data_IF_394980060862
#
_entry.id   IF_394980060862
#
_cell.length_a   1.000
_cell.length_b   1.000
_cell.length_c   1.000
_cell.angle_alpha   90.00
_cell.angle_beta   90.00
_cell.angle_gamma   90.00
#
_symmetry.space_group_name_H-M   'P 1'
#
loop_
_entity.id
_entity.type
_entity.pdbx_description
1 polymer ?
#
# COMPACT_ATOMS: atom_id res chain seq x y z
N UNK A 1 14.22 -58.86 4.68
CA UNK A 1 14.68 -57.77 5.24
C UNK A 1 14.75 -56.81 4.39
N UNK A 2 15.03 -56.39 3.21
CA UNK A 2 14.80 -55.22 2.64
C UNK A 2 13.99 -53.94 2.36
N UNK A 3 12.92 -54.14 2.87
CA UNK A 3 11.67 -53.16 2.53
C UNK A 3 11.88 -52.40 3.85
N UNK A 4 12.50 -52.54 5.17
CA UNK A 4 12.82 -51.87 6.12
C UNK A 4 13.59 -50.42 5.58
N UNK A 5 14.43 -50.23 4.39
CA UNK A 5 14.96 -49.06 4.10
C UNK A 5 14.39 -47.98 3.79
N UNK A 6 13.42 -48.18 2.91
CA UNK A 6 12.61 -47.28 2.42
C UNK A 6 11.39 -46.12 3.12
N UNK A 7 11.13 -47.18 4.41
CA UNK A 7 10.35 -46.16 5.63
C UNK A 7 10.50 -44.90 5.90
N UNK A 8 11.67 -44.32 6.12
CA UNK A 8 12.22 -43.05 5.98
C UNK A 8 11.65 -42.31 5.52
N UNK A 9 12.03 -42.60 4.04
CA UNK A 9 12.14 -42.15 3.01
C UNK A 9 10.77 -41.27 2.50
N UNK A 10 9.82 -42.45 2.42
CA UNK A 10 8.28 -42.16 2.53
C UNK A 10 7.71 -41.71 3.34
N UNK A 11 8.36 -41.41 4.93
CA UNK A 11 7.78 -40.44 5.84
C UNK A 11 8.18 -38.95 5.77
N UNK A 12 9.19 -38.47 5.36
CA UNK A 12 9.83 -37.51 4.72
C UNK A 12 9.11 -36.94 2.97
N UNK A 13 8.99 -37.57 2.51
CA UNK A 13 8.17 -37.32 1.20
C UNK A 13 6.77 -36.96 1.85
N UNK A 14 6.08 -37.45 2.34
CA UNK A 14 4.50 -37.04 2.79
C UNK A 14 4.75 -36.16 3.53
N UNK A 15 5.45 -35.83 4.50
CA UNK A 15 5.92 -34.65 5.54
C UNK A 15 5.91 -33.46 4.47
N UNK A 16 6.75 -33.63 3.15
CA UNK A 16 7.20 -32.81 2.37
C UNK A 16 5.73 -32.34 1.54
N UNK A 17 5.34 -33.00 1.03
CA UNK A 17 3.73 -32.72 0.54
C UNK A 17 2.68 -32.33 0.76
N UNK A 18 2.63 -32.39 2.61
CA UNK A 18 1.62 -31.76 3.24
C UNK A 18 1.71 -30.47 3.90
N UNK A 19 3.25 -29.85 4.26
CA UNK A 19 3.47 -28.87 4.13
C UNK A 19 2.96 -28.00 3.15
N UNK A 20 3.81 -28.70 1.79
CA UNK A 20 3.80 -27.83 0.36
C UNK A 20 1.99 -27.53 0.24
N UNK A 21 0.85 -28.96 0.24
CA UNK A 21 -0.26 -28.35 0.24
C UNK A 21 -0.79 -27.15 1.25
N UNK A 22 -0.70 -27.93 2.60
CA UNK A 22 -0.80 -26.81 3.61
C UNK A 22 -0.84 -25.08 3.43
N UNK A 23 0.50 -24.84 2.62
CA UNK A 23 0.74 -23.49 1.88
C UNK A 23 0.32 -23.09 1.19
N UNK A 24 -0.61 -24.06 0.19
CA UNK A 24 -1.36 -24.06 -1.02
C UNK A 24 -2.39 -23.73 -1.07
N UNK A 25 -3.47 -23.83 0.19
CA UNK A 25 -5.04 -23.78 0.31
C UNK A 25 -5.44 -22.35 1.00
N UNK A 26 -6.28 -21.96 0.41
CA UNK A 26 -6.79 -20.58 1.20
C UNK A 26 -7.92 -19.72 -0.18
N UNK A 27 -8.52 -20.56 -0.39
CA UNK A 27 -9.35 -20.15 -1.54
C UNK A 27 -10.91 -19.70 -0.60
N UNK A 28 -10.72 -18.25 -0.10
CA UNK A 28 -12.00 -17.21 0.36
C UNK A 28 -12.12 -16.89 -0.81
N UNK A 29 -13.57 -16.83 -0.99
CA UNK A 29 -14.56 -16.18 -1.77
C UNK A 29 -14.01 -15.04 -1.31
N UNK A 30 -13.73 -14.19 -2.28
CA UNK A 30 -13.54 -12.42 -2.21
C UNK A 30 -14.70 -12.17 -2.22
N UNK A 31 -14.60 -10.57 -1.05
CA UNK A 31 -15.76 -9.95 -0.67
C UNK A 31 -17.24 -9.17 -1.78
N UNK A 32 -17.94 -9.43 -1.99
CA UNK A 32 -18.96 -8.64 -2.68
C UNK A 32 -18.41 -7.06 -3.13
N UNK A 33 -18.13 -6.96 -4.25
CA UNK A 33 -17.96 -5.23 -4.88
C UNK A 33 -18.84 -4.47 -3.68
N UNK A 34 -18.42 -3.33 -3.32
CA UNK A 34 -18.64 -2.55 -2.79
C UNK A 34 -19.13 -2.59 -1.18
N UNK A 35 -18.69 -3.85 -0.77
CA UNK A 35 -18.44 -3.86 1.06
C UNK A 35 -17.16 -3.13 1.22
N UNK A 36 -16.76 -2.80 2.24
CA UNK A 36 -15.79 -1.96 2.41
C UNK A 36 -15.71 -1.85 3.95
N UNK A 37 -14.63 -2.69 4.87
CA UNK A 37 -14.59 -2.47 6.10
C UNK A 37 -12.55 -2.64 6.37
N UNK A 38 -12.21 -2.39 7.39
CA UNK A 38 -11.34 -2.21 8.34
C UNK A 38 -11.31 -2.85 9.40
N UNK A 39 -10.28 -3.73 9.62
CA UNK A 39 -10.57 -4.08 11.45
C UNK A 39 -10.29 -3.37 12.68
N UNK A 40 -10.74 -3.87 13.46
CA UNK A 40 -10.12 -2.70 14.72
C UNK A 40 -8.57 -2.40 14.77
N UNK A 41 -8.13 -3.33 14.83
CA UNK A 41 -6.67 -3.71 14.29
C UNK A 41 -6.38 -4.37 13.61
N UNK A 42 -4.83 -3.41 12.85
CA UNK A 42 -3.85 -3.68 11.61
C UNK A 42 -3.30 -5.26 12.05
N UNK A 43 -3.61 -5.89 10.80
CA UNK A 43 -2.86 -7.25 11.59
C UNK A 43 -1.54 -6.99 11.37
N UNK A 44 -0.60 -7.69 11.87
CA UNK A 44 1.13 -7.70 12.21
C UNK A 44 1.42 -8.08 10.74
N UNK A 45 2.49 -7.75 10.47
CA UNK A 45 3.93 -7.94 9.66
C UNK A 45 3.83 -9.51 9.48
N UNK A 46 3.66 -9.45 8.02
CA UNK A 46 4.37 -11.18 7.91
C UNK A 46 5.62 -11.22 6.54
N UNK A 47 6.32 -12.41 7.10
CA UNK A 47 7.59 -12.57 6.03
C UNK A 47 6.68 -13.74 5.09
N UNK A 48 5.15 -14.60 5.07
CA UNK A 48 5.00 -14.83 4.37
C UNK A 48 3.41 -15.29 3.93
N UNK A 49 3.42 -13.67 3.66
CA UNK A 49 1.99 -13.05 3.01
C UNK A 49 2.47 -13.69 1.61
N UNK A 50 1.09 -13.93 0.93
CA UNK A 50 1.15 -14.60 -0.32
C UNK A 50 1.05 -13.05 -1.62
N UNK A 51 1.30 -13.27 -2.92
CA UNK A 51 0.92 -11.93 -3.97
C UNK A 51 -0.34 -11.90 -4.89
N UNK A 52 -0.81 -10.98 -5.04
CA UNK A 52 -2.12 -10.43 -5.53
C UNK A 52 -1.76 -11.06 -7.01
N UNK A 53 -0.54 -10.96 -7.30
CA UNK A 53 -0.48 -12.28 -8.84
C UNK A 53 -0.74 -13.77 -8.34
N UNK A 54 -0.50 -14.35 -7.53
CA UNK A 54 -1.14 -15.44 -7.12
C UNK A 54 -2.29 -15.90 -6.63
N UNK A 55 -2.76 -15.01 -5.47
CA UNK A 55 -4.31 -15.05 -4.67
C UNK A 55 -4.39 -13.83 -5.21
N UNK A 56 -5.29 -13.23 -5.66
CA UNK A 56 -6.31 -11.68 -5.84
C UNK A 56 -6.92 -11.57 -4.65
N UNK A 57 -6.54 -10.71 -4.13
CA UNK A 57 -8.08 -10.46 -2.59
C UNK A 57 -9.23 -10.09 -3.13
N UNK A 58 -9.51 -9.33 -4.33
CA UNK A 58 -10.89 -9.05 -5.00
C UNK A 58 -10.69 -7.62 -4.62
N UNK A 59 -11.54 -6.39 -4.44
CA UNK A 59 -11.42 -5.02 -4.40
C UNK A 59 -10.37 -4.64 -2.77
N UNK A 60 -9.91 -3.88 -2.73
CA UNK A 60 -8.83 -3.56 -1.60
C UNK A 60 -8.98 -2.30 -0.65
N UNK A 61 -9.81 -2.19 0.82
CA UNK A 61 -9.93 -1.10 1.48
C UNK A 61 -8.95 -0.04 1.53
N UNK A 62 -7.72 -0.70 1.31
CA UNK A 62 -6.60 -0.09 1.78
C UNK A 62 -5.02 -0.43 1.25
N UNK A 63 -4.35 0.72 0.88
CA UNK A 63 -3.22 -0.06 0.34
C UNK A 63 -1.82 0.88 0.93
N UNK A 64 -0.62 0.05 1.62
CA UNK A 64 -0.04 1.01 2.40
C UNK A 64 1.51 -0.39 2.13
N UNK A 65 2.64 0.17 2.60
CA UNK A 65 3.82 0.16 2.67
C UNK A 65 3.88 -0.34 4.60
N UNK A 66 4.42 -1.92 4.83
CA UNK A 66 4.76 -2.43 5.95
C UNK A 66 6.42 -2.85 5.59
N UNK A 67 7.17 -2.22 7.12
CA UNK A 67 8.25 -2.25 7.13
C UNK A 67 9.10 -0.77 6.51
N UNK A 68 10.75 -1.07 7.00
CA UNK A 68 11.39 -0.01 6.81
C UNK A 68 12.33 -0.74 6.01
N UNK A 69 13.14 -0.35 4.74
CA UNK A 69 14.21 -0.66 4.10
C UNK A 69 15.54 -0.76 4.81
N UNK A 70 15.39 0.02 5.82
CA UNK A 70 17.00 0.13 6.97
C UNK A 70 17.24 -0.68 7.73
N UNK A 71 16.59 -1.87 8.07
CA UNK A 71 17.03 -2.97 9.06
C UNK A 71 17.11 -3.91 8.67
N UNK A 72 17.61 -4.56 9.43
CA UNK A 72 18.85 -6.03 9.28
C UNK A 72 17.52 -7.56 9.10
N UNK A 73 17.50 -7.51 7.84
CA UNK A 73 16.42 -8.31 7.83
C UNK A 73 14.64 -7.90 7.20
N UNK A 74 14.48 -6.82 7.59
CA UNK A 74 12.98 -5.98 7.23
C UNK A 74 13.49 -5.94 5.47
N UNK A 75 12.08 -6.63 5.06
CA UNK A 75 11.91 -6.36 3.59
C UNK A 75 10.72 -5.66 3.46
N UNK A 76 10.70 -4.47 3.54
CA UNK A 76 9.17 -3.43 3.20
C UNK A 76 8.73 -4.11 2.13
N UNK A 77 6.97 -4.27 2.65
CA UNK A 77 6.16 -4.86 1.69
C UNK A 77 5.38 -3.89 0.96
N UNK A 78 4.71 -4.07 -0.18
CA UNK A 78 3.42 -3.19 -0.43
C UNK A 78 2.39 -4.19 -0.67
N UNK A 79 1.59 -4.11 0.27
CA UNK A 79 0.63 -4.41 1.07
C UNK A 79 -1.15 -3.61 0.67
N UNK A 80 -1.82 -4.79 0.30
CA UNK A 80 -3.13 -4.24 0.33
C UNK A 80 -4.16 -4.85 1.20
N UNK A 81 -4.94 -4.40 1.63
CA UNK A 81 -6.26 -4.90 2.72
C UNK A 81 -7.03 -4.97 2.02
N UNK A 82 -7.65 -6.02 1.58
CA UNK A 82 -9.18 -6.72 0.64
C UNK A 82 -10.38 -5.29 1.53
N UNK A 83 -11.47 -5.84 0.60
CA UNK A 83 -12.31 -4.99 1.17
C UNK A 83 -13.42 -5.46 2.14
N UNK A 84 -13.09 -6.83 2.20
CA UNK A 84 -13.60 -7.32 4.04
C UNK A 84 -12.92 -7.01 4.94
N UNK A 85 -11.90 -6.85 4.80
CA UNK A 85 -11.04 -6.39 6.44
C UNK A 85 -10.00 -7.38 6.84
N UNK A 86 -10.12 -8.51 6.12
CA UNK A 86 -9.57 -9.91 6.81
C UNK A 86 -8.19 -10.17 5.78
N UNK A 87 -8.63 -10.20 4.44
CA UNK A 87 -7.13 -10.31 3.65
C UNK A 87 -6.04 -9.57 3.34
N UNK A 88 -5.49 -9.78 3.39
CA UNK A 88 -3.83 -8.94 2.98
C UNK A 88 -2.39 -9.74 1.91
N UNK A 89 -2.37 -8.85 0.66
CA UNK A 89 -1.75 -9.60 -0.26
C UNK A 89 -0.40 -8.52 -0.35
N UNK A 90 0.55 -8.87 -1.06
CA UNK A 90 1.65 -7.71 -1.26
C UNK A 90 1.26 -7.75 -2.82
N UNK A 91 1.40 -6.53 -3.30
CA UNK A 91 1.59 -6.37 -4.29
C UNK A 91 3.09 -6.31 -5.26
N UNK A 92 3.22 -7.45 -5.53
CA UNK A 92 4.76 -7.44 -5.99
C UNK A 92 5.13 -7.43 -6.94
N UNK A 93 4.22 -6.57 -7.95
CA UNK A 93 4.63 -5.50 -8.78
C UNK A 93 5.62 -4.44 -8.35
N UNK A 94 4.99 -3.78 -7.40
CA UNK A 94 5.28 -2.80 -6.64
C UNK A 94 7.25 -2.94 -6.28
N UNK A 95 7.23 -3.79 -5.71
CA UNK A 95 8.14 -4.77 -5.22
C UNK A 95 9.60 -5.01 -6.32
N UNK A 96 8.55 -5.56 -7.32
CA UNK A 96 9.88 -5.66 -8.14
C UNK A 96 10.37 -4.69 -9.20
N UNK A 97 9.41 -3.70 -8.96
CA UNK A 97 9.91 -2.38 -9.69
C UNK A 97 10.92 -1.30 -8.45
N UNK A 98 11.20 -1.66 -7.29
CA UNK A 98 11.54 -1.24 -6.62
C UNK A 98 12.80 -1.39 -6.92
N UNK A 99 13.70 0.19 -7.37
CA UNK A 99 15.36 0.28 -7.30
C UNK A 99 16.39 0.17 -6.01
N UNK A 100 17.58 0.72 -6.44
CA UNK A 100 17.95 1.17 -5.39
C UNK A 100 18.61 2.08 -5.09
N UNK A 101 17.25 3.26 -5.34
CA UNK A 101 17.19 4.63 -5.37
C UNK A 101 16.38 4.65 -3.87
N UNK A 102 15.24 3.30 -3.84
CA UNK A 102 14.01 3.58 -2.87
C UNK A 102 14.87 2.44 -1.82
N UNK A 103 16.28 2.01 -1.61
CA UNK A 103 16.50 1.36 -0.43
C UNK A 103 15.65 0.30 0.05
N UNK A 104 15.26 -0.42 -0.94
CA UNK A 104 14.44 -1.58 -0.93
C UNK A 104 13.14 -1.44 -0.34
N UNK A 105 12.32 0.09 -0.34
CA UNK A 105 11.38 -0.12 -0.38
C UNK A 105 10.48 0.07 -1.80
N UNK A 106 9.29 -0.39 -1.83
CA UNK A 106 8.39 -0.42 -2.83
C UNK A 106 8.29 0.91 -3.62
N UNK A 107 8.03 0.68 -4.85
CA UNK A 107 7.93 1.82 -6.28
C UNK A 107 6.91 2.50 -5.67
N UNK A 108 6.72 3.51 -6.12
CA UNK A 108 5.14 4.77 -5.68
C UNK A 108 4.39 4.02 -6.54
N UNK A 109 3.21 3.62 -5.32
CA UNK A 109 1.93 3.16 -5.66
C UNK A 109 0.87 3.85 -5.26
N UNK A 110 -0.33 3.63 -5.95
CA UNK A 110 -1.93 4.62 -6.04
C UNK A 110 -2.82 3.11 -5.69
N UNK A 111 -3.78 3.56 -5.04
CA UNK A 111 -5.33 2.80 -5.06
C UNK A 111 -5.87 3.45 -5.62
N UNK A 112 -6.92 3.03 -6.14
CA UNK A 112 -7.95 3.51 -7.04
C UNK A 112 -9.06 3.78 -6.26
N UNK A 113 -10.19 4.51 -6.69
CA UNK A 113 -10.96 4.79 -5.60
C UNK A 113 -12.05 3.85 -5.33
N UNK A 114 -12.34 3.00 -6.04
CA UNK A 114 -12.86 1.68 -5.72
C UNK A 114 -11.91 0.34 -5.79
N UNK A 115 -11.05 0.56 -4.91
CA UNK A 115 -9.96 -0.44 -4.48
C UNK A 115 -10.13 -1.51 -6.06
N UNK A 116 -10.38 -1.93 -6.75
CA UNK A 116 -9.85 -2.57 -7.80
C UNK A 116 -8.77 -2.68 -8.34
N UNK A 117 -7.59 -1.56 -8.57
CA UNK A 117 -6.57 -1.49 -9.61
C UNK A 117 -5.85 -1.19 -8.25
N UNK A 118 -4.16 -1.19 -8.58
CA UNK A 118 -3.18 -0.36 -8.01
C UNK A 118 -2.62 -0.12 -8.80
N UNK A 119 -2.37 0.79 -9.37
CA UNK A 119 -1.18 1.85 -10.37
C UNK A 119 0.25 1.81 -9.50
N UNK A 120 1.24 1.32 -10.36
CA UNK A 120 2.57 1.59 -9.87
C UNK A 120 3.59 2.01 -10.85
N UNK A 121 4.50 2.74 -10.34
CA UNK A 121 5.56 3.69 -11.12
C UNK A 121 6.46 2.96 -10.58
N UNK A 122 7.43 4.36 -10.99
CA UNK A 122 9.12 4.09 -10.91
C UNK A 122 9.78 5.00 -10.80
N UNK A 123 11.07 5.57 -9.81
CA UNK A 123 11.80 6.31 -9.73
C UNK A 123 12.78 6.33 -10.35
N UNK A 124 13.34 5.23 -11.01
CA UNK A 124 14.08 5.55 -12.10
C UNK A 124 13.76 4.12 -13.07
N UNK A 125 13.53 4.75 -14.26
CA UNK A 125 13.18 3.88 -15.29
C UNK A 125 13.75 4.31 -17.03
N UNK A 126 14.06 3.34 -17.58
CA UNK A 126 14.64 3.68 -18.99
C UNK A 126 13.57 3.69 -19.73
N UNK A 127 12.41 3.00 -19.08
CA UNK A 127 11.06 3.18 -20.36
C UNK A 127 9.82 3.33 -19.61
N UNK A 128 9.36 4.89 -19.70
CA UNK A 128 8.62 5.56 -18.99
C UNK A 128 7.32 5.12 -19.32
N UNK A 129 6.99 3.87 -18.20
CA UNK A 129 5.23 3.46 -18.35
C UNK A 129 4.63 3.65 -16.93
N UNK A 130 3.53 3.14 -17.11
CA UNK A 130 3.15 2.78 -15.28
C UNK A 130 2.64 1.68 -15.50
N UNK A 131 2.79 0.89 -14.63
CA UNK A 131 1.70 -0.74 -14.34
C UNK A 131 0.23 -0.21 -13.25
N UNK A 132 -0.61 -0.97 -14.18
CA UNK A 132 -1.93 -1.22 -13.61
C UNK A 132 -2.48 -2.37 -13.32
N UNK A 133 -2.09 -2.72 -11.65
CA UNK A 133 -2.75 -4.01 -11.11
C UNK A 133 -4.01 -4.56 -11.05
N UNK A 134 -4.80 -5.15 -11.28
CA UNK A 134 -6.17 -5.67 -11.39
C UNK A 134 -5.76 -6.23 -9.99
N UNK A 135 -6.82 -5.81 -8.74
CA UNK A 135 -6.44 -6.76 -7.41
C UNK A 135 -7.68 -7.88 -7.44
N UNK A 136 -8.70 -8.09 -8.71
CA UNK A 136 -9.47 -9.07 -8.49
C UNK A 136 -8.69 -10.26 -9.67
N UNK A 137 -8.54 -9.63 -10.28
CA UNK A 137 -7.55 -11.11 -11.63
C UNK A 137 -6.03 -11.21 -11.46
N UNK A 138 -5.35 -10.60 -10.35
CA UNK A 138 -3.94 -10.38 -10.31
C UNK A 138 -3.17 -10.28 -11.53
N UNK A 139 -3.96 -9.28 -13.04
CA UNK A 139 -3.79 -9.16 -14.01
C UNK A 139 -2.68 -7.68 -13.83
N UNK A 140 -2.07 -7.99 -14.61
CA UNK A 140 -0.75 -6.38 -14.54
C UNK A 140 -1.34 -6.18 -16.25
N UNK A 141 -1.37 -4.46 -16.43
CA UNK A 141 -1.49 -3.58 -17.83
C UNK A 141 -0.15 -2.86 -17.27
N UNK A 142 -0.22 -2.49 -18.80
CA UNK A 142 1.22 -1.60 -18.63
C UNK A 142 0.97 -0.87 -19.78
N UNK A 143 0.79 1.10 -19.35
CA UNK A 143 1.06 2.01 -20.21
C UNK A 143 2.21 2.68 -20.25
N UNK A 144 2.52 2.95 -21.99
CA UNK A 144 3.74 3.74 -22.08
C UNK A 144 3.24 5.06 -22.26
N UNK A 145 4.54 6.34 -21.18
CA UNK A 145 4.08 7.48 -20.73
C UNK A 145 4.80 8.31 -22.08
N UNK A 146 4.84 9.29 -22.42
CA UNK A 146 5.53 10.05 -23.57
C UNK A 146 7.00 10.45 -23.05
N UNK A 147 6.97 10.66 -21.87
CA UNK A 147 7.80 11.07 -21.56
C UNK A 147 8.37 10.76 -19.72
N UNK A 148 9.55 10.54 -19.36
CA UNK A 148 10.17 10.72 -17.74
C UNK A 148 11.29 9.91 -17.61
N UNK A 149 12.03 10.37 -16.79
CA UNK A 149 12.89 8.80 -15.82
C UNK A 149 12.29 8.66 -14.77
N UNK A 150 11.47 9.75 -14.09
CA UNK A 150 10.98 9.07 -13.32
C UNK A 150 9.05 8.98 -13.51
N UNK A 151 8.10 7.98 -12.77
CA UNK A 151 6.97 8.25 -13.07
C UNK A 151 6.67 7.91 -11.40
N UNK A 152 5.63 8.60 -11.35
CA UNK A 152 4.80 8.73 -9.96
C UNK A 152 3.02 8.80 -9.83
N UNK A 153 2.49 7.45 -9.91
CA UNK A 153 0.87 7.93 -9.77
C UNK A 153 0.95 8.95 -8.37
N UNK A 154 -0.04 9.87 -8.84
CA UNK A 154 -0.63 10.88 -7.79
C UNK A 154 -1.85 11.11 -7.64
N UNK A 155 -2.87 10.83 -8.70
CA UNK A 155 -3.93 10.44 -8.68
C UNK A 155 -5.40 10.17 -9.70
N UNK A 156 -5.86 9.02 -9.07
CA UNK A 156 -7.13 8.69 -9.94
C UNK A 156 -8.66 9.64 -10.22
N UNK A 157 -8.97 9.77 -10.88
CA UNK A 157 -10.21 10.01 -11.06
C UNK A 157 -11.44 9.32 -10.41
N UNK A 158 -12.47 9.93 -10.26
CA UNK A 158 -13.24 9.29 -9.23
C UNK A 158 -14.09 7.98 -9.80
N UNK A 159 -14.17 8.07 -10.93
CA UNK A 159 -14.56 6.83 -11.74
C UNK A 159 -13.41 5.93 -11.75
N UNK A 160 -11.93 6.61 -11.88
CA UNK A 160 -11.32 5.35 -12.19
C UNK A 160 -10.60 5.11 -13.85
N UNK A 161 -10.96 5.94 -14.29
CA UNK A 161 -10.85 5.95 -16.32
C UNK A 161 -9.52 6.42 -15.83
N UNK A 162 -9.65 7.48 -15.06
CA UNK A 162 -8.18 8.19 -15.67
C UNK A 162 -7.25 8.37 -14.34
N UNK A 163 -5.83 8.49 -14.61
CA UNK A 163 -4.43 8.35 -13.74
C UNK A 163 -3.54 9.71 -14.17
N UNK A 164 -3.61 10.36 -13.05
CA UNK A 164 -2.67 11.55 -13.05
C UNK A 164 -1.20 11.24 -12.60
N UNK A 165 -0.17 11.36 -12.86
CA UNK A 165 1.44 10.84 -12.46
C UNK A 165 2.19 12.62 -12.48
N UNK A 166 3.18 12.28 -11.73
CA UNK A 166 3.68 13.21 -12.29
C UNK A 166 5.26 12.34 -13.12
N UNK A 167 5.43 13.14 -14.30
CA UNK A 167 6.70 12.77 -14.88
C UNK A 167 7.97 13.88 -14.85
N UNK A 168 8.87 13.14 -14.27
CA UNK A 168 10.31 14.09 -13.86
C UNK A 168 11.26 13.74 -15.24
N UNK A 169 11.77 14.57 -16.00
CA UNK A 169 12.68 14.08 -16.94
C UNK A 169 14.25 13.73 -16.05
N UNK A 170 14.38 13.56 -14.73
CA UNK A 170 15.74 12.93 -14.16
C UNK A 170 15.30 11.86 -13.29
N UNK A 171 15.84 10.75 -12.87
CA UNK A 171 15.46 9.86 -11.95
C UNK A 171 15.43 10.82 -10.39
N UNK A 172 14.30 9.96 -9.91
CA UNK A 172 13.84 10.56 -8.10
C UNK A 172 14.60 9.64 -7.08
N UNK A 173 14.98 10.51 -6.24
CA UNK A 173 14.89 9.78 -4.61
C UNK A 173 14.27 10.13 -3.92
N UNK A 174 13.50 9.23 -2.93
CA UNK A 174 12.59 9.89 -2.05
C UNK A 174 13.37 10.41 -0.77
N UNK A 175 14.37 9.35 -0.41
CA UNK A 175 15.25 9.76 0.69
C UNK A 175 16.33 11.37 0.73
N UNK A 176 16.20 12.07 -0.52
CA UNK A 176 16.99 12.81 -0.96
C UNK A 176 16.67 14.31 -0.16
N UNK A 177 15.24 14.32 0.93
CA UNK A 177 14.75 15.50 1.30
C UNK A 177 14.11 16.44 0.55
N UNK A 178 14.60 16.59 -0.96
CA UNK A 178 14.01 17.13 -1.81
C UNK A 178 12.18 16.89 -2.01
N UNK A 179 11.01 17.76 -2.31
CA UNK A 179 10.17 17.80 -2.69
C UNK A 179 10.10 17.14 -4.25
N UNK A 180 9.64 15.46 -3.95
CA UNK A 180 9.75 14.99 -5.58
C UNK A 180 8.50 16.14 -6.64
N UNK A 181 9.28 16.38 -7.55
CA UNK A 181 8.36 17.42 -8.76
C UNK A 181 8.68 16.85 -10.37
N UNK A 182 7.77 17.21 -10.63
CA UNK A 182 7.51 16.83 -12.44
C UNK A 182 6.32 17.57 -13.44
N UNK A 183 6.56 17.60 -14.50
CA UNK A 183 5.01 17.17 -15.58
C UNK A 183 3.75 16.47 -15.01
N UNK A 184 3.00 17.08 -15.07
CA UNK A 184 1.32 16.53 -14.61
C UNK A 184 0.93 15.75 -16.23
N UNK A 185 1.32 14.52 -15.90
CA UNK A 185 0.85 13.86 -17.04
C UNK A 185 -0.77 12.85 -16.46
N UNK A 186 -2.02 13.06 -17.06
CA UNK A 186 -3.42 12.22 -17.07
C UNK A 186 -3.51 11.21 -18.27
N UNK A 187 -3.26 10.20 -17.89
CA UNK A 187 -3.41 8.69 -18.56
C UNK A 187 -4.85 8.66 -18.74
N UNK A 188 -5.36 8.30 -19.84
CA UNK A 188 -6.88 7.68 -20.33
C UNK A 188 -6.40 6.02 -20.00
N UNK A 189 -7.01 5.51 -19.46
CA UNK A 189 -6.69 4.07 -18.85
C UNK A 189 -7.42 2.90 -20.04
N UNK A 190 -8.49 3.64 -20.79
CA UNK A 190 -9.21 2.98 -21.80
C UNK A 190 -8.50 2.76 -22.97
N UNK A 191 -7.49 3.71 -23.60
CA UNK A 191 -7.16 3.96 -24.48
C UNK A 191 -5.92 3.96 -24.15
N UNK A 192 -4.87 4.34 -23.50
CA UNK A 192 -3.70 4.35 -23.32
C UNK A 192 -2.77 5.93 -23.32
N UNK A 193 -3.99 6.88 -23.94
CA UNK A 193 -3.21 8.24 -24.22
C UNK A 193 -3.34 9.68 -22.99
N UNK A 194 -2.05 9.86 -22.82
CA UNK A 194 -1.51 10.62 -22.14
C UNK A 194 -1.34 12.37 -22.88
N UNK A 195 -2.18 13.22 -22.00
CA UNK A 195 -2.05 14.40 -21.87
C UNK A 195 -0.74 14.71 -20.73
N UNK A 196 -0.41 16.04 -21.44
CA UNK A 196 0.99 16.56 -20.23
C UNK A 196 0.32 18.04 -20.62
N UNK A 197 -0.05 18.35 -18.84
CA UNK A 197 -0.70 19.38 -18.55
C UNK A 197 0.49 20.23 -18.72
N UNK A 198 0.76 21.57 -18.98
CA UNK A 198 1.30 22.61 -18.37
C UNK A 198 0.47 23.59 -17.61
N UNK A 199 1.17 23.32 -16.70
CA UNK A 199 1.26 23.87 -15.04
C UNK A 199 2.22 25.46 -14.99
N UNK A 200 3.10 25.67 -16.13
CA UNK A 200 3.70 27.14 -16.00
C UNK A 200 4.87 26.62 -14.79
N UNK A 201 5.58 24.99 -14.76
CA UNK A 201 6.24 25.14 -13.79
C UNK A 201 5.94 23.40 -13.64
N UNK A 202 7.07 23.33 -12.68
CA UNK A 202 6.49 21.45 -12.19
C UNK A 202 5.38 21.54 -10.85
N UNK A 203 4.87 20.29 -11.24
CA UNK A 203 4.00 20.10 -10.26
C UNK A 203 4.40 19.07 -9.04
N UNK A 204 3.91 19.14 -8.12
CA UNK A 204 4.07 18.39 -6.94
C UNK A 204 3.20 17.45 -6.37
N UNK A 205 2.02 17.46 -6.79
CA UNK A 205 1.09 16.37 -6.74
C UNK A 205 -0.25 16.79 -7.36
N UNK A 206 -1.68 15.79 -7.27
CA UNK A 206 -3.09 16.03 -7.67
C UNK A 206 -3.64 15.59 -6.94
N UNK A 207 -5.02 15.86 -7.68
CA UNK A 207 -6.30 15.82 -6.86
C UNK A 207 -7.48 16.23 -8.28
N UNK A 208 -8.15 15.15 -8.38
CA UNK A 208 -9.11 15.25 -9.36
C UNK A 208 -10.42 16.05 -8.51
N UNK A 209 -11.29 16.76 -9.90
CA UNK A 209 -13.09 17.02 -8.64
C UNK A 209 -13.36 15.61 -9.19
N UNK A 210 -14.22 15.64 -8.01
CA UNK A 210 -15.31 14.86 -7.61
C UNK A 210 -16.13 14.19 -9.20
N UNK A 211 -16.09 15.17 -9.72
CA UNK A 211 -16.75 14.76 -11.63
C UNK A 211 -15.78 14.11 -12.53
N UNK A 212 -14.53 14.36 -12.39
CA UNK A 212 -13.28 14.10 -13.20
C UNK A 212 -13.28 15.57 -14.34
N UNK A 213 -13.96 16.25 -14.23
CA UNK A 213 -13.85 17.17 -14.97
C UNK A 213 -12.64 18.53 -14.95
N UNK A 214 -12.04 18.14 -13.99
CA UNK A 214 -10.93 19.47 -13.49
C UNK A 214 -9.98 18.61 -12.50
N UNK A 215 -9.18 18.90 -12.87
CA UNK A 215 -7.65 18.35 -12.23
C UNK A 215 -6.80 20.02 -11.19
N UNK A 216 -6.93 19.83 -9.71
CA UNK A 216 -6.36 20.53 -9.06
C UNK A 216 -4.60 19.68 -8.73
N UNK A 217 -3.63 20.94 -9.20
CA UNK A 217 -2.31 20.92 -8.56
C UNK A 217 -1.57 21.51 -8.53
N UNK A 218 -1.35 21.03 -7.58
CA UNK A 218 -0.10 21.94 -6.43
C UNK A 218 1.24 22.36 -7.17
N UNK A 219 1.35 23.18 -7.26
CA UNK A 219 2.74 23.87 -8.00
C UNK A 219 3.83 24.14 -7.17
N UNK A 220 5.07 23.63 -7.68
CA UNK A 220 6.28 23.49 -6.47
C UNK A 220 6.79 24.99 -6.58
N UNK A 221 6.47 25.99 -7.25
CA UNK A 221 7.34 27.24 -7.48
C UNK A 221 7.00 28.44 -8.30
N UNK A 222 6.04 29.13 -8.07
CA UNK A 222 5.79 29.60 -6.83
C UNK A 222 4.60 28.38 -6.30
N UNK A 223 4.55 28.12 -4.83
CA UNK A 223 3.55 27.47 -4.11
C UNK A 223 2.01 27.83 -4.57
N UNK A 224 1.27 27.83 -5.12
CA UNK A 224 0.15 27.62 -5.81
C UNK A 224 -0.62 26.54 -5.73
N UNK A 225 -1.81 26.78 -5.87
CA UNK A 225 -3.02 25.34 -6.26
C UNK A 225 -3.43 26.17 -8.20
N UNK A 226 -3.37 25.25 -8.92
CA UNK A 226 -3.55 25.60 -10.28
C UNK A 226 -5.38 24.73 -10.15
N UNK A 227 -6.11 24.99 -10.55
CA UNK A 227 -7.41 24.28 -10.83
C UNK A 227 -7.73 23.98 -12.31
N UNK A 228 -7.40 23.01 -13.11
CA UNK A 228 -7.52 23.08 -14.54
C UNK A 228 -7.81 21.89 -15.12
N UNK A 229 -9.73 22.84 -16.13
CA UNK A 229 -10.41 22.05 -16.61
C UNK A 229 -9.57 20.67 -17.80
N UNK A 230 -10.33 19.92 -17.61
CA UNK A 230 -10.20 18.92 -18.80
C UNK A 230 -10.92 19.05 -19.95
N UNK A 231 -9.81 18.10 -21.08
CA UNK A 231 -10.73 19.34 -22.07
C UNK A 231 -10.18 19.93 -22.85
N UNK A 232 -11.13 19.83 -24.49
CA UNK A 232 -10.44 20.96 -25.02
C UNK A 232 -10.78 22.34 -24.58
N UNK A 233 -9.56 22.97 -24.64
CA UNK A 233 -9.61 24.59 -23.93
C UNK A 233 -9.52 24.70 -22.93
N UNK A 234 -8.93 24.31 -22.12
CA UNK A 234 -8.97 23.85 -20.55
C UNK A 234 -8.49 24.97 -19.92
N UNK A 235 -9.21 25.99 -19.19
CA UNK A 235 -9.01 27.21 -18.49
C UNK A 235 -8.12 26.71 -17.16
N UNK A 236 -7.30 27.27 -16.86
CA UNK A 236 -6.42 27.59 -15.67
C UNK A 236 -7.00 28.47 -14.58
N UNK A 237 -7.19 28.42 -13.44
CA UNK A 237 -7.45 29.07 -12.21
C UNK A 237 -6.48 29.59 -11.43
N UNK A 238 -6.17 30.24 -10.88
CA UNK A 238 -4.72 30.16 -9.69
C UNK A 238 -5.24 30.30 -8.41
N UNK A 239 -5.11 29.86 -7.53
CA UNK A 239 -5.99 29.69 -6.07
C UNK A 239 -4.08 29.51 -4.84
N UNK A 240 -4.19 31.01 -4.24
CA UNK A 240 -3.34 30.92 -3.21
C UNK A 240 -3.29 29.50 -2.07
N UNK A 241 -2.17 29.15 -1.83
CA UNK A 241 -2.30 27.76 -0.90
C UNK A 241 -1.50 28.08 0.38
N UNK A 242 -2.21 27.66 1.53
CA UNK A 242 -1.25 28.29 3.18
C UNK A 242 -1.12 26.42 3.69
N UNK A 243 0.14 26.28 2.79
CA UNK A 243 0.38 24.49 3.16
C UNK A 243 0.37 23.66 1.82
N UNK A 244 0.21 22.60 1.79
CA UNK A 244 0.52 21.39 1.03
C UNK A 244 -1.28 20.62 0.46
N UNK A 245 -1.24 20.50 -0.85
CA UNK A 245 -2.42 19.66 -1.25
C UNK A 245 -2.52 18.25 -0.22
N UNK A 246 -3.78 18.25 0.64
CA UNK A 246 -3.91 16.92 1.13
C UNK A 246 -4.14 15.37 0.57
N UNK A 247 -3.00 15.45 -0.23
CA UNK A 247 -3.24 13.96 -1.46
C UNK A 247 -3.88 14.01 -2.29
N UNK A 248 -3.63 12.46 -3.08
CA UNK A 248 -4.87 12.38 -4.39
C UNK A 248 -6.87 12.33 -4.23
N UNK A 249 -6.82 12.55 -2.67
CA UNK A 249 -8.45 12.06 -2.84
C UNK A 249 -9.10 13.78 -2.15
N UNK A 250 -7.77 15.11 -2.15
CA UNK A 250 -8.00 16.24 -1.19
C UNK A 250 -9.26 16.81 -1.55
N UNK A 251 -9.86 16.27 -2.59
CA UNK A 251 -11.07 17.10 -3.20
C UNK A 251 -12.49 16.24 -2.55
N UNK A 252 -13.60 17.14 -2.06
CA UNK A 252 -15.01 16.77 -1.05
C UNK A 252 -15.55 16.12 -2.52
N UNK A 253 -16.70 15.55 -2.02
CA UNK A 253 -17.12 14.15 -3.09
C UNK A 253 -18.19 15.40 -3.88
N UNK A 254 -19.10 16.53 -2.55
CA UNK A 254 -19.75 17.75 -3.50
C UNK A 254 -19.23 18.44 -4.25
N UNK A 255 -17.73 18.61 -4.85
CA UNK A 255 -16.60 19.38 -5.68
C UNK A 255 -16.20 20.71 -4.73
N UNK A 256 -17.03 21.10 -3.66
CA UNK A 256 -17.27 22.09 -3.33
C UNK A 256 -15.63 22.67 -2.25
N UNK A 257 -14.91 21.32 -1.94
CA UNK A 257 -13.78 22.16 -0.81
C UNK A 257 -12.26 21.10 -1.46
N UNK A 258 -11.36 21.84 -1.29
CA UNK A 258 -9.73 21.03 -1.02
C UNK A 258 -9.23 21.19 -0.03
N UNK A 259 -9.06 20.24 0.58
CA UNK A 259 -8.39 19.72 1.59
C UNK A 259 -6.73 20.22 1.45
N UNK A 260 -6.51 20.85 2.40
CA UNK A 260 -4.70 21.24 2.38
C UNK A 260 -4.62 20.95 3.78
N UNK A 261 -2.98 19.90 3.64
CA UNK A 261 -2.56 19.49 5.08
C UNK A 261 -1.35 20.82 5.63
N UNK A 262 -1.93 21.71 6.89
CA UNK A 262 -1.24 22.76 6.96
C UNK A 262 0.20 22.52 7.68
N UNK A 263 0.99 23.37 7.66
CA UNK A 263 2.31 22.86 7.84
C UNK A 263 3.00 24.53 8.56
N UNK A 264 3.69 23.96 9.85
CA UNK A 264 4.62 24.89 10.05
C UNK A 264 5.88 24.57 9.51
N UNK A 265 6.43 25.93 9.11
CA UNK A 265 7.53 26.25 8.59
C UNK A 265 8.87 25.21 9.63
N UNK A 266 9.23 24.21 8.54
CA UNK A 266 10.53 23.24 9.16
C UNK A 266 11.57 24.28 9.11
N UNK A 267 12.81 24.30 11.04
CA UNK A 267 13.75 24.88 10.73
C UNK A 267 14.81 24.05 9.18
N UNK A 268 14.33 23.84 8.97
CA UNK A 268 15.05 23.40 7.45
C UNK A 268 16.34 24.25 6.99
N UNK A 269 17.13 23.60 6.45
CA UNK A 269 18.31 24.82 5.75
C UNK A 269 18.10 25.64 4.70
N UNK A 270 18.59 26.91 4.88
CA UNK A 270 17.40 28.00 3.82
C UNK A 270 18.00 27.49 2.74
N UNK A 271 17.11 27.03 1.22
CA UNK A 271 17.10 26.26 0.25
C UNK A 271 16.60 25.12 0.05
N UNK A 272 16.45 24.07 1.57
CA UNK A 272 15.48 22.92 1.43
C UNK A 272 14.07 22.87 0.98
N UNK A 273 13.10 22.46 -0.33
CA UNK A 273 11.72 22.88 -0.50
C UNK A 273 11.17 21.96 0.56
N UNK A 274 11.29 21.32 1.69
CA UNK A 274 10.85 20.91 2.92
C UNK A 274 9.21 21.61 2.83
N UNK A 275 8.54 20.92 3.10
CA UNK A 275 6.53 21.22 2.98
C UNK A 275 6.88 21.54 4.63
N UNK A 276 7.35 21.31 5.78
CA UNK A 276 7.25 21.40 6.88
C UNK A 276 7.00 20.48 7.83
N UNK A 277 6.34 20.52 9.08
CA UNK A 277 5.86 19.71 9.59
C UNK A 277 4.56 19.76 9.77
N UNK A 278 3.62 19.10 9.52
CA UNK A 278 2.17 18.76 9.63
C UNK A 278 1.50 19.52 10.57
N UNK A 279 0.54 19.90 10.82
CA UNK A 279 -0.04 20.84 12.14
C UNK A 279 -0.94 20.12 12.61
N UNK A 280 -1.79 20.42 11.00
CA UNK A 280 -3.66 20.00 10.91
C UNK A 280 -4.40 19.75 9.50
N UNK A 281 -5.39 20.75 9.13
CA UNK A 281 -6.42 20.36 8.03
C UNK A 281 -6.90 21.80 7.83
N UNK A 282 -6.69 22.71 6.84
CA UNK A 282 -7.40 23.64 6.20
C UNK A 282 -8.33 23.19 5.24
N UNK A 283 -9.00 24.26 4.68
CA UNK A 283 -9.80 23.66 3.46
C UNK A 283 -10.11 24.92 2.40
N UNK A 284 -9.70 24.62 1.03
CA UNK A 284 -10.08 25.65 0.28
C UNK A 284 -11.15 26.40 -0.52
N UNK A 285 -12.67 26.71 -0.62
CA UNK A 285 -13.45 26.60 -1.84
C UNK A 285 -13.01 26.35 -3.17
N UNK A 286 -13.28 25.22 -3.78
CA UNK A 286 -12.88 24.81 -5.02
C UNK A 286 -13.62 25.56 -6.08
N UNK A 287 -14.53 25.95 -5.72
CA UNK A 287 -16.08 26.62 -6.75
C UNK A 287 -15.97 28.47 -6.90
N UNK A 288 -15.39 28.77 -5.56
CA UNK A 288 -15.27 30.47 -6.18
C UNK A 288 -14.46 30.94 -4.84
N UNK A 289 -13.50 31.97 -5.41
CA UNK A 289 -12.18 32.63 -4.74
C UNK A 289 -12.80 33.09 -3.16
N UNK A 290 -12.57 32.36 -2.39
CA UNK A 290 -13.67 33.04 -0.74
C UNK A 290 -14.59 32.94 -0.48
N UNK A 291 -15.13 31.76 -0.48
CA UNK A 291 -16.24 31.74 -0.34
C UNK A 291 -16.09 30.39 1.00
N UNK A 292 -17.25 30.44 2.04
CA UNK A 292 -17.25 30.13 3.98
C UNK A 292 -16.96 28.51 3.37
N UNK A 293 -15.29 28.09 4.52
CA UNK A 293 -15.01 27.39 4.35
C UNK A 293 -15.10 26.93 5.85
N UNK A 294 -15.45 25.68 6.36
CA UNK A 294 -14.68 25.27 7.96
C UNK A 294 -13.17 25.97 8.08
N UNK A 295 -13.53 26.19 9.44
CA UNK A 295 -12.08 26.25 10.41
C UNK A 295 -10.77 25.45 10.49
N UNK A 296 -10.15 25.64 10.01
CA UNK A 296 -9.09 25.08 10.00
C UNK A 296 -8.70 23.85 11.73
N UNK A 297 -8.53 22.38 11.50
CA UNK A 297 -8.39 21.74 12.23
C UNK A 297 -7.10 21.42 12.90
N UNK A 298 -6.62 21.55 13.99
CA UNK A 298 -5.29 21.31 14.66
C UNK A 298 -5.64 19.71 15.00
N UNK A 299 -4.43 19.05 14.40
CA UNK A 299 -4.63 17.13 14.51
C UNK A 299 -3.45 17.17 15.09
N UNK A 300 -2.83 15.79 15.59
CA UNK A 300 -1.72 14.84 15.59
C UNK A 300 -1.24 14.29 14.33
N UNK A 301 -1.30 15.15 12.97
CA UNK A 301 -0.99 14.38 11.96
C UNK A 301 0.54 13.50 11.87
N UNK A 302 0.07 12.39 11.33
CA UNK A 302 1.89 11.79 10.55
C UNK A 302 2.08 12.73 9.48
N UNK A 303 3.10 12.27 9.40
CA UNK A 303 4.12 12.88 7.55
C UNK A 303 4.19 12.12 6.96
N UNK A 304 3.21 12.15 5.31
CA UNK A 304 2.36 13.44 5.49
C UNK A 304 0.99 13.35 5.85
N UNK A 305 0.51 14.55 6.73
CA UNK A 305 -0.60 14.38 7.07
C UNK A 305 -1.80 14.46 5.60
N UNK A 306 -2.23 13.53 5.44
CA UNK A 306 -2.89 13.30 3.89
C UNK A 306 -4.42 12.62 4.28
N UNK A 307 -5.26 13.32 3.84
CA UNK A 307 -7.07 12.61 3.53
C UNK A 307 -6.81 11.29 2.91
N UNK A 308 -7.35 10.46 3.57
CA UNK A 308 -7.14 9.04 3.09
C UNK A 308 -8.76 9.14 2.20
N UNK A 309 -9.39 9.62 2.42
CA UNK A 309 -10.75 9.61 1.81
C UNK A 309 -11.81 10.86 3.16
N UNK A 310 -12.89 10.54 1.91
CA UNK A 310 -14.26 11.52 2.31
C UNK A 310 -15.62 10.72 2.71
N UNK A 311 -15.54 11.01 4.13
CA UNK A 311 -16.79 10.22 5.00
C UNK A 311 -17.75 11.35 4.81
N UNK A 312 -18.74 11.31 3.16
CA UNK A 312 -19.72 12.23 2.92
C UNK A 312 -18.94 13.18 2.59
N UNK A 313 -19.60 14.54 3.00
CA UNK A 313 -19.24 15.64 3.01
C UNK A 313 -19.09 16.37 4.65
N UNK A 314 -19.27 16.05 5.22
CA UNK A 314 -18.96 16.10 6.66
C UNK A 314 -17.31 15.49 7.67
N UNK A 315 -16.85 14.65 7.10
CA UNK A 315 -16.38 14.06 7.53
C UNK A 315 -14.67 14.09 6.62
N UNK A 316 -13.66 13.89 7.46
CA UNK A 316 -12.28 12.84 6.71
C UNK A 316 -11.93 11.80 7.33
N UNK A 317 -11.34 11.03 6.07
CA UNK A 317 -10.64 9.61 6.75
C UNK A 317 -9.13 10.06 6.75
N UNK A 318 -8.54 10.00 8.20
CA UNK A 318 -7.03 10.21 8.22
C UNK A 318 -6.57 9.99 9.30
N UNK A 319 -4.84 9.16 9.27
CA UNK A 319 -3.99 8.96 9.69
C UNK A 319 -3.57 9.77 10.90
N UNK A 320 -3.85 9.47 12.02
CA UNK A 320 -4.00 10.74 13.29
C UNK A 320 -2.89 9.05 14.17
N UNK A 321 -1.49 10.58 14.47
CA UNK A 321 -0.55 9.96 15.63
C UNK A 321 -1.21 9.66 17.10
N UNK A 322 -1.20 8.54 17.99
CA UNK A 322 -0.70 8.35 18.85
C UNK A 322 -0.24 9.38 20.16
N UNK A 323 -0.31 10.21 21.17
CA UNK A 323 0.30 10.40 21.90
C UNK A 323 1.23 9.39 22.77
N UNK A 324 2.77 9.94 22.90
CA UNK A 324 3.41 9.24 23.37
C UNK A 324 4.13 7.61 22.64
N UNK A 325 3.60 7.13 21.65
CA UNK A 325 3.44 5.77 21.52
C UNK A 325 3.86 5.80 19.47
N UNK A 326 4.84 4.84 19.43
CA UNK A 326 5.18 4.63 17.78
C UNK A 326 3.68 4.06 17.24
N UNK A 327 2.07 4.56 17.60
CA UNK A 327 0.99 4.31 17.13
C UNK A 327 0.37 5.05 16.19
N UNK A 328 -0.61 4.34 15.84
CA UNK A 328 -1.56 5.20 14.35
C UNK A 328 -2.79 4.69 14.70
N UNK A 329 -3.57 5.70 14.40
CA UNK A 329 -5.73 5.34 13.86
C UNK A 329 -5.56 5.63 12.55
N UNK A 330 -6.34 4.85 11.81
CA UNK A 330 -7.31 5.50 10.97
C UNK A 330 -8.50 6.11 11.69
N UNK A 331 -9.01 7.37 11.76
CA UNK A 331 -9.67 7.94 12.28
C UNK A 331 -10.45 8.62 11.43
N UNK A 332 -11.98 8.96 11.48
CA UNK A 332 -12.72 9.55 11.36
C UNK A 332 -12.65 11.23 11.82
N UNK A 333 -12.74 12.21 11.02
CA UNK A 333 -11.92 13.33 11.75
C UNK A 333 -13.41 14.21 11.13
N UNK A 334 -14.65 14.77 11.63
CA UNK A 334 -15.75 15.74 11.38
C UNK A 334 -14.91 16.95 10.99
N UNK A 335 -15.39 17.42 10.09
CA UNK A 335 -14.85 19.00 9.78
C UNK A 335 -14.93 20.22 10.51
N UNK A 336 -16.33 20.26 11.62
CA UNK A 336 -16.94 20.92 12.15
C UNK A 336 -15.93 21.13 13.43
N UNK A 337 -14.82 20.26 13.48
CA UNK A 337 -13.83 20.54 14.92
C UNK A 337 -14.34 19.63 15.92
N UNK A 338 -15.36 18.39 15.50
CA UNK A 338 -16.01 17.56 16.82
C UNK A 338 -14.87 16.38 17.21
N UNK A 339 -14.90 15.58 18.07
CA UNK A 339 -13.95 14.90 18.49
C UNK A 339 -13.74 13.78 17.58
N UNK A 340 -12.29 13.68 17.27
CA UNK A 340 -12.21 12.38 16.07
C UNK A 340 -12.90 10.90 16.75
N UNK A 341 -13.36 10.20 15.72
CA UNK A 341 -14.06 8.76 15.91
C UNK A 341 -12.53 7.72 15.59
N UNK A 342 -11.65 7.32 16.33
CA UNK A 342 -11.14 5.77 15.61
C UNK A 342 -11.84 4.73 14.95
N UNK A 343 -11.10 4.17 13.71
CA UNK A 343 -12.07 3.01 13.37
C UNK A 343 -11.20 1.66 13.10
N UNK A 344 -9.69 2.00 13.16
CA UNK A 344 -8.39 0.97 13.10
C UNK A 344 -7.77 2.15 13.47
N UNK A 345 -7.02 0.88 14.34
CA UNK A 345 -5.74 0.84 15.09
C UNK A 345 -4.23 0.06 14.70
N UNK A 346 -3.24 1.07 14.84
CA UNK A 346 -2.14 0.40 14.04
C UNK A 346 -1.17 0.31 15.32
N UNK A 347 -0.85 -0.38 16.55
CA UNK A 347 -0.68 -0.75 17.62
C UNK A 347 0.94 -1.88 17.33
N UNK A 348 1.89 -1.69 18.01
CA UNK A 348 2.68 -2.76 18.60
C UNK A 348 3.34 -3.27 16.81
N UNK A 349 3.41 -2.00 16.41
CA UNK A 349 4.20 -2.26 14.77
C UNK A 349 5.77 -2.80 15.11
N UNK A 350 6.28 -2.88 16.31
CA UNK A 350 7.67 -3.56 16.55
C UNK A 350 8.41 -2.45 15.93
N UNK A 351 9.49 -3.02 15.20
CA UNK A 351 10.60 -2.23 14.18
C UNK A 351 10.05 -2.43 12.93
N UNK A 352 8.66 -2.24 12.17
CA UNK A 352 8.13 -2.53 11.31
C UNK A 352 7.08 -1.48 11.39
N UNK A 353 7.44 -0.05 10.86
CA UNK A 353 6.41 0.52 10.78
C UNK A 353 5.36 0.57 9.42
N UNK A 354 4.15 1.40 9.34
CA UNK A 354 3.56 1.63 8.47
C UNK A 354 3.56 2.74 7.82
N UNK A 355 3.49 2.73 6.41
CA UNK A 355 3.78 4.20 6.20
C UNK A 355 3.30 4.04 4.35
N UNK A 356 3.04 5.09 3.49
CA UNK A 356 2.39 5.60 2.49
C UNK A 356 0.88 5.09 2.53
N UNK A 357 0.37 4.96 3.47
CA UNK A 357 -1.49 4.70 3.86
C UNK A 357 -2.23 5.08 3.13
N UNK A 358 -3.02 4.18 2.05
CA UNK A 358 -3.98 4.97 1.26
C UNK A 358 -5.42 4.26 1.88
N UNK A 359 -6.97 4.65 1.31
CA UNK A 359 -7.47 3.62 1.48
C UNK A 359 -8.11 4.04 0.07
N UNK A 360 -9.32 3.43 -0.27
CA UNK A 360 -10.29 3.21 -1.20
C UNK A 360 -11.31 4.33 -1.67
N UNK A 361 -11.01 5.40 -2.05
CA UNK A 361 -11.72 6.53 -1.92
C UNK A 361 -13.20 6.69 -1.56
N UNK A 362 -14.15 5.28 -2.10
CA UNK A 362 -15.14 5.49 -2.45
C UNK A 362 -15.80 4.36 -0.90
N UNK A 363 -14.52 4.01 -0.39
CA UNK A 363 -14.85 3.40 0.91
C UNK A 363 -16.01 4.88 2.02
N UNK A 364 -15.32 5.30 1.85
CA UNK A 364 -16.15 6.73 2.73
C UNK A 364 -17.04 6.28 3.61
N UNK A 365 -18.10 6.95 3.59
CA UNK A 365 -19.51 6.70 4.54
C UNK A 365 -20.08 5.42 4.56
N UNK A 366 -19.58 4.26 3.95
CA UNK A 366 -20.37 2.49 3.77
C UNK A 366 -18.45 2.14 4.30
N UNK A 367 -18.04 2.89 5.41
CA UNK A 367 -16.60 2.03 5.71
C UNK A 367 -17.01 1.24 7.01
N UNK A 368 -16.91 0.37 7.07
CA UNK A 368 -17.52 -0.26 8.82
C UNK A 368 -16.26 -1.08 9.24
N UNK A 369 -15.97 -1.18 10.70
CA UNK A 369 -15.16 -1.54 11.46
C UNK A 369 -15.95 -3.24 11.99
N UNK A 370 -14.58 -3.81 11.65
CA UNK A 370 -14.67 -5.48 12.07
C UNK A 370 -14.28 -6.37 12.52
N UNK A 371 -14.32 -7.01 13.60
CA UNK A 371 -13.11 -8.12 14.21
C UNK A 371 -13.09 -9.24 13.03
N UNK A 372 -11.86 -9.12 12.72
CA UNK A 372 -11.62 -10.45 11.43
C UNK A 372 -11.13 -11.68 12.71
N UNK A 373 -12.15 -12.38 12.69
CA UNK A 373 -11.47 -13.70 13.71
C UNK A 373 -10.42 -14.46 13.28
N UNK A 374 -10.45 -14.41 11.63
CA UNK A 374 -9.07 -15.14 11.27
C UNK A 374 -8.59 -13.96 10.01
N UNK A 375 -7.11 -13.78 10.02
CA UNK A 375 -6.27 -13.07 9.09
C UNK A 375 -6.30 -14.36 7.85
N UNK A 376 -6.61 -13.57 6.35
CA UNK A 376 -6.04 -14.56 5.07
C UNK A 376 -4.56 -13.17 4.55
N UNK A 377 -3.96 -14.20 5.22
CA UNK A 377 -2.75 -13.42 4.28
C UNK A 377 -1.97 -14.50 2.93
N UNK A 378 -2.97 -15.16 1.98
CA UNK A 378 -2.96 -15.80 1.29
C UNK A 378 -1.98 -17.36 1.21
N UNK A 379 -1.70 -17.91 0.16
CA UNK A 379 -0.47 -19.13 0.14
C UNK A 379 0.48 -18.38 0.45
N UNK A 380 1.20 -19.47 0.86
CA UNK A 380 3.09 -18.75 1.30
C UNK A 380 3.87 -18.65 -0.10
N UNK A 381 4.48 -17.82 -0.19
CA UNK A 381 5.43 -17.44 -1.67
C UNK A 381 6.06 -19.17 -1.63
N UNK A 382 6.42 -19.09 -3.04
CA UNK A 382 6.39 -20.55 -3.96
C UNK A 382 7.73 -21.28 -3.05
N UNK A 383 8.68 -20.17 -3.05
CA UNK A 383 10.47 -20.27 -2.51
C UNK A 383 10.11 -20.75 -1.13
N UNK A 384 9.38 -20.11 -0.25
CA UNK A 384 9.23 -20.57 0.88
C UNK A 384 8.62 -21.81 1.72
N UNK A 385 7.51 -22.16 1.10
CA UNK A 385 6.53 -23.63 0.92
C UNK A 385 7.41 -24.22 0.30
N UNK A 386 8.46 -24.45 -0.81
CA UNK A 386 9.72 -25.30 -0.96
C UNK A 386 10.41 -25.69 0.12
N UNK A 387 11.25 -24.70 0.34
CA UNK A 387 12.34 -24.68 1.48
C UNK A 387 11.52 -25.43 2.84
N UNK A 388 10.23 -24.74 3.38
CA UNK A 388 9.54 -25.27 4.62
C UNK A 388 9.15 -26.62 4.04
N UNK A 389 8.92 -27.22 2.79
CA UNK A 389 8.41 -28.93 2.64
C UNK A 389 9.46 -29.49 2.37
N UNK A 390 10.79 -28.90 1.91
CA UNK A 390 12.01 -29.68 2.27
C UNK A 390 12.91 -29.70 3.50
N UNK A 391 12.37 -29.13 4.32
CA UNK A 391 12.89 -28.91 5.56
C UNK A 391 12.06 -29.97 6.51
N UNK A 392 10.81 -29.53 6.53
CA UNK A 392 9.96 -30.71 7.26
C UNK A 392 10.27 -32.04 6.94
N UNK A 393 10.29 -32.28 5.34
CA UNK A 393 10.78 -34.16 4.67
C UNK A 393 12.04 -34.18 5.45
N UNK A 394 13.19 -33.49 5.44
CA UNK A 394 14.57 -33.51 5.96
C UNK A 394 14.15 -34.03 7.90
N UNK A 395 13.93 -33.53 8.30
CA UNK A 395 13.36 -33.67 9.72
C UNK A 395 12.98 -34.30 10.12
N UNK A 396 11.64 -34.93 9.23
CA UNK A 396 11.17 -36.58 9.40
C UNK A 396 11.87 -37.91 8.92
N UNK A 397 12.48 -37.29 8.27
CA UNK A 397 13.56 -38.43 7.45
C UNK A 397 14.46 -38.43 8.72
N UNK A 398 15.34 -37.85 8.66
CA UNK A 398 16.00 -37.96 10.37
C UNK A 398 15.38 -38.48 11.16
N UNK A 399 14.73 -38.23 11.34
CA UNK A 399 14.23 -38.60 12.92
C UNK A 399 13.47 -39.90 12.84
N UNK A 400 12.99 -40.30 11.93
CA UNK A 400 12.46 -41.55 11.43
C UNK A 400 13.71 -42.84 11.31
N UNK A 401 15.03 -42.47 10.94
CA UNK A 401 15.91 -43.06 10.44
C UNK A 401 17.08 -43.31 11.58
N UNK A 402 16.80 -42.42 12.24
CA UNK A 402 17.08 -42.62 14.09
C UNK A 402 16.59 -43.43 14.91
N UNK A 403 15.30 -43.20 14.96
CA UNK A 403 14.20 -44.34 15.65
C UNK A 403 14.88 -45.51 15.12
N UNK A 404 14.54 -46.13 13.97
CA UNK A 404 14.72 -47.32 13.61
C UNK A 404 16.27 -47.94 13.62
N UNK A 405 17.13 -47.06 13.97
CA UNK A 405 18.43 -47.32 14.44
C UNK A 405 18.90 -47.82 15.70
N UNK A 406 17.86 -47.04 16.22
CA UNK A 406 17.57 -47.26 17.56
C UNK A 406 17.13 -48.77 18.27
N UNK A 407 15.95 -48.96 17.41
CA UNK A 407 14.99 -50.00 17.63
C UNK A 407 15.91 -51.36 16.84
N UNK A 408 16.24 -51.32 16.07
CA UNK A 408 17.24 -52.40 15.22
C UNK A 408 18.47 -52.85 15.97
N UNK A 409 19.36 -51.46 17.19
CA UNK A 409 20.31 -51.78 18.09
C UNK A 409 19.23 -52.61 19.33
N UNK A 410 18.26 -52.19 20.04
CA UNK A 410 17.11 -52.47 20.96
C UNK A 410 17.30 -54.38 20.82
N UNK A 411 16.64 -54.70 19.69
CA UNK A 411 15.94 -55.91 18.83
C UNK A 411 17.56 -56.95 19.03
N UNK A 412 18.80 -56.22 18.17
CA UNK A 412 19.61 -56.97 18.40
C UNK A 412 20.45 -57.21 19.72
N UNK A 413 20.21 -56.51 20.83
CA UNK A 413 20.39 -57.09 22.27
C UNK A 413 19.78 -57.65 22.49
N UNK A 414 18.44 -57.84 22.74
CA UNK A 414 17.07 -58.41 22.97
C UNK A 414 17.39 -60.13 21.99
N UNK A 415 17.61 -60.31 21.66
CA UNK A 415 17.54 -61.75 20.28
C UNK A 415 19.26 -62.07 20.04
N UNK A 416 20.19 -61.19 21.15
CA UNK A 416 21.40 -61.86 21.39
C UNK A 416 21.57 -62.82 22.21
N UNK A 417 22.22 -63.96 21.23
CA UNK A 417 22.08 -65.10 22.10
C UNK A 417 22.82 -65.29 23.50
N UNK A 418 22.31 -65.09 24.78
CA UNK A 418 22.73 -65.13 25.97
C UNK A 418 24.05 -66.25 25.74
N UNK A 419 25.15 -65.51 26.30
CA UNK A 419 26.53 -66.61 26.45
C UNK A 419 26.50 -67.47 27.25
N UNK A 420 26.44 -68.76 26.61
CA UNK A 420 26.00 -70.10 27.62
C UNK A 420 27.36 -69.55 28.60
N UNK A 421 26.86 -70.08 29.97
CA UNK A 421 28.08 -70.03 31.02
C UNK A 421 28.11 -71.44 31.15
N UNK A 422 29.76 -71.27 31.02
CA UNK A 422 30.79 -72.77 31.08
C UNK A 422 30.76 -72.93 32.42
#
# INVERSE_FOLDING_TARGET
MRMAAGVPLVLGLCASGLVFALGAEHERPAPEAGTYAVPEELADYSYVTGSVSSSPPGPAVALFQHGFGVEFMDFPQAVVLGAGGDSYRRVDVAEDRAGAETQGDPAPMLLSPDGRYVAVGDHDTAEPNVAVVDLTTGETSTYDLPQGRSVIPVAFSADGTSLAALLSAEPTNPYRGERITGDVGVLDLADGSTEVIDVDGAGATAAFSSDGTEIGVERASPRELSLIALGDGGSERRLPLDGVLAGPTAWSPDGRLLAITTVEPALAPPGADEPGVPTGLAFVDATTAGGDVPAPLILPLTAPGRVLGWDGTEAVLMLLAVEDDDAYTVSRVPIDGSEPTTLMQMDDMGSYGVGRFQMAAAAGDRLQVVDPSDVDRGPWPLLQRIAASVLAGLLVWVAAAVIMRIGRRVVRRVTAPRPRSA
#
